data_IF_144656672358
#
_entry.id   IF_144656672358
#
_cell.length_a   1.000
_cell.length_b   1.000
_cell.length_c   1.000
_cell.angle_alpha   90.00
_cell.angle_beta   90.00
_cell.angle_gamma   90.00
#
_symmetry.space_group_name_H-M   'P 1'
#
loop_
_entity.id
_entity.type
_entity.pdbx_description
1 polymer ?
#
# COMPACT_ATOMS: atom_id res chain seq x y z
N UNK A 1 -8.29 -33.15 20.33
CA UNK A 1 -6.82 -32.43 21.00
C UNK A 1 -5.70 -31.65 19.92
N UNK A 2 -6.22 -30.77 19.04
CA UNK A 2 -5.87 -29.49 18.42
C UNK A 2 -5.19 -28.75 19.86
N UNK A 3 -3.74 -28.98 20.00
CA UNK A 3 -2.94 -27.73 20.87
C UNK A 3 -3.09 -26.78 19.93
N UNK A 4 -3.26 -25.63 20.29
CA UNK A 4 -3.10 -24.21 19.58
C UNK A 4 -2.10 -23.91 19.35
N UNK A 5 -1.37 -24.03 18.40
CA UNK A 5 0.03 -23.89 18.31
C UNK A 5 -0.11 -22.21 18.15
N UNK A 6 0.66 -21.51 18.87
CA UNK A 6 0.38 -20.11 18.96
C UNK A 6 0.58 -19.41 17.39
N UNK A 7 0.30 -18.22 17.14
CA UNK A 7 0.52 -17.75 15.94
C UNK A 7 2.14 -17.46 15.26
N UNK A 8 2.83 -17.56 16.74
CA UNK A 8 4.45 -17.56 16.61
C UNK A 8 5.16 -18.40 16.28
N UNK A 9 4.66 -19.95 15.91
CA UNK A 9 4.96 -21.23 15.49
C UNK A 9 4.92 -21.31 14.02
N UNK A 10 4.24 -20.63 13.33
CA UNK A 10 3.64 -20.42 12.22
C UNK A 10 5.03 -20.05 11.30
N UNK A 11 5.00 -18.46 11.35
CA UNK A 11 6.29 -18.05 10.95
C UNK A 11 7.90 -18.45 10.64
N UNK A 12 8.38 -18.70 12.08
CA UNK A 12 9.48 -19.77 12.19
C UNK A 12 9.52 -20.84 11.68
N UNK A 13 8.58 -21.46 11.15
CA UNK A 13 8.61 -22.93 10.72
C UNK A 13 8.51 -22.96 8.69
N UNK A 14 8.52 -22.03 8.51
CA UNK A 14 7.81 -21.25 6.70
C UNK A 14 9.38 -21.10 6.34
N UNK A 15 10.33 -20.71 7.27
CA UNK A 15 11.67 -20.25 6.91
C UNK A 15 12.79 -21.09 7.28
N UNK A 16 13.28 -21.87 6.15
CA UNK A 16 13.50 -23.50 6.53
C UNK A 16 15.04 -23.41 7.04
N UNK A 17 15.75 -22.51 7.99
CA UNK A 17 16.57 -23.11 8.51
C UNK A 17 16.74 -22.25 9.53
N UNK A 18 17.08 -22.40 11.25
CA UNK A 18 17.49 -21.73 12.32
C UNK A 18 18.76 -20.67 11.84
N UNK A 19 19.71 -21.02 11.17
CA UNK A 19 21.08 -20.32 11.27
C UNK A 19 20.93 -18.83 10.38
N UNK A 20 19.46 -18.55 9.55
CA UNK A 20 19.75 -17.64 8.37
C UNK A 20 18.88 -16.56 9.57
N UNK A 21 17.69 -16.90 10.56
CA UNK A 21 16.80 -15.82 10.95
C UNK A 21 17.80 -15.36 11.84
N UNK A 22 18.48 -15.34 12.71
CA UNK A 22 19.56 -15.04 13.50
C UNK A 22 20.15 -13.58 12.99
N UNK A 23 20.59 -13.58 11.58
CA UNK A 23 21.30 -12.44 11.28
C UNK A 23 20.14 -11.39 10.27
N UNK A 24 19.00 -11.61 10.56
CA UNK A 24 17.85 -11.10 9.59
C UNK A 24 16.13 -11.12 10.94
N UNK A 25 16.72 -10.32 11.81
CA UNK A 25 15.89 -10.84 12.83
C UNK A 25 14.64 -9.78 12.61
N UNK A 26 15.05 -8.38 12.30
CA UNK A 26 14.89 -6.99 12.09
C UNK A 26 13.81 -7.25 10.92
N UNK A 27 14.65 -7.45 9.38
CA UNK A 27 13.86 -7.56 8.21
C UNK A 27 12.40 -8.35 7.77
N UNK A 28 12.73 -9.72 9.00
CA UNK A 28 11.83 -10.63 8.80
C UNK A 28 10.71 -9.61 9.75
N UNK A 29 11.09 -9.08 10.67
CA UNK A 29 9.82 -7.92 11.34
C UNK A 29 8.97 -6.90 10.58
N UNK A 30 9.78 -6.51 9.98
CA UNK A 30 9.67 -5.40 9.34
C UNK A 30 8.68 -5.80 7.89
N UNK A 31 8.49 -6.94 7.69
CA UNK A 31 8.05 -8.02 6.33
C UNK A 31 6.28 -8.12 6.94
N UNK A 32 6.22 -8.08 8.18
CA UNK A 32 5.06 -8.64 8.74
C UNK A 32 4.07 -7.84 8.94
N UNK A 33 2.81 -8.20 8.57
CA UNK A 33 1.51 -7.47 8.29
C UNK A 33 1.71 -6.74 9.50
N UNK A 34 0.61 -5.50 9.87
CA UNK A 34 0.77 -4.93 11.13
C UNK A 34 0.30 -5.69 11.98
N UNK A 35 -0.88 -7.07 12.01
CA UNK A 35 -1.10 -7.39 13.41
C UNK A 35 -0.57 -8.43 13.73
N UNK A 36 0.60 -9.13 13.28
CA UNK A 36 1.33 -10.00 13.31
C UNK A 36 2.94 -9.43 14.11
N UNK A 37 2.58 -8.22 13.21
CA UNK A 37 3.84 -7.42 14.13
C UNK A 37 3.62 -7.01 15.09
N UNK A 38 2.10 -6.56 15.53
CA UNK A 38 1.68 -6.09 16.78
C UNK A 38 1.71 -6.88 17.78
N UNK A 39 1.84 -8.41 17.76
CA UNK A 39 1.57 -9.57 18.72
C UNK A 39 2.59 -10.01 18.72
N UNK A 40 3.70 -9.62 17.79
CA UNK A 40 4.86 -10.10 17.96
C UNK A 40 5.79 -9.56 18.92
N UNK A 41 5.58 -7.92 18.45
CA UNK A 41 6.00 -7.04 19.14
C UNK A 41 5.86 -6.66 20.84
N UNK A 42 4.92 -7.19 21.26
CA UNK A 42 4.04 -7.13 22.51
C UNK A 42 4.68 -8.33 23.46
N UNK A 43 4.95 -9.51 22.69
CA UNK A 43 5.56 -10.98 23.12
C UNK A 43 6.99 -10.71 23.14
N UNK A 44 7.91 -9.80 22.54
CA UNK A 44 9.33 -9.76 22.29
C UNK A 44 9.76 -8.94 23.61
N UNK A 45 10.94 -9.36 24.03
CA UNK A 45 11.31 -8.48 25.10
C UNK A 45 12.12 -6.95 24.23
N UNK A 46 12.47 -6.29 25.53
CA UNK A 46 12.98 -5.16 25.16
C UNK A 46 14.41 -4.84 24.90
N UNK A 47 15.29 -5.58 25.09
CA UNK A 47 16.28 -6.05 24.82
C UNK A 47 16.57 -6.62 23.15
N UNK A 48 15.56 -7.65 23.04
CA UNK A 48 15.76 -8.36 21.82
C UNK A 48 15.48 -6.95 20.85
N UNK A 49 13.84 -6.56 21.18
CA UNK A 49 13.22 -5.94 20.13
C UNK A 49 14.33 -4.66 19.98
N UNK A 50 15.40 -4.00 20.92
CA UNK A 50 16.09 -2.92 20.63
C UNK A 50 17.86 -3.67 19.83
N UNK A 51 17.39 -5.21 19.55
CA UNK A 51 19.09 -5.62 19.04
C UNK A 51 17.97 -5.65 17.32
N UNK A 52 16.80 -5.94 17.19
CA UNK A 52 16.10 -6.08 16.25
C UNK A 52 16.26 -5.04 14.85
N UNK A 53 15.99 -4.13 15.60
CA UNK A 53 16.17 -2.74 14.68
C UNK A 53 17.03 -1.79 15.06
N UNK A 54 18.08 -2.46 15.35
CA UNK A 54 19.47 -1.65 15.11
C UNK A 54 20.15 -1.89 13.56
N UNK A 55 19.58 -3.15 12.88
CA UNK A 55 19.84 -3.68 11.65
C UNK A 55 19.02 -2.74 10.47
N UNK A 56 17.72 -2.52 10.71
CA UNK A 56 16.68 -2.13 10.05
C UNK A 56 17.02 -0.85 9.46
N UNK A 57 16.26 -0.44 8.68
CA UNK A 57 16.15 1.13 7.71
C UNK A 57 15.51 2.04 8.51
N UNK A 58 15.57 3.25 8.53
CA UNK A 58 14.97 3.98 10.06
C UNK A 58 13.57 4.51 9.59
N UNK A 59 13.13 4.06 8.66
CA UNK A 59 11.78 4.34 7.78
C UNK A 59 10.73 2.91 8.56
N UNK A 60 11.42 1.53 8.26
CA UNK A 60 10.83 0.95 9.16
C UNK A 60 10.83 0.65 10.67
N UNK A 61 12.26 1.14 11.24
CA UNK A 61 12.18 1.69 12.64
C UNK A 61 10.88 2.40 13.13
N UNK A 62 10.41 3.42 12.42
CA UNK A 62 9.65 4.60 12.56
C UNK A 62 7.97 3.71 12.66
N UNK A 63 7.94 2.66 11.42
CA UNK A 63 6.36 2.19 11.73
C UNK A 63 6.65 0.71 13.00
N UNK A 64 8.13 0.21 13.15
CA UNK A 64 7.47 -1.06 14.21
C UNK A 64 7.25 0.22 15.08
N UNK A 65 7.74 1.44 15.67
CA UNK A 65 7.67 2.06 17.03
C UNK A 65 6.34 2.80 17.24
N UNK A 66 5.70 3.35 15.99
CA UNK A 66 4.16 4.08 15.85
C UNK A 66 3.33 3.06 16.99
N UNK A 67 3.14 1.47 16.55
CA UNK A 67 3.01 0.58 16.88
C UNK A 67 2.64 0.34 18.18
N UNK A 68 3.77 1.23 18.91
CA UNK A 68 4.10 0.52 20.07
C UNK A 68 3.45 1.50 21.11
N UNK A 69 3.17 1.13 22.51
CA UNK A 69 2.85 2.16 23.63
C UNK A 69 4.21 3.51 23.86
N UNK A 70 3.67 4.11 23.94
CA UNK A 70 4.59 5.44 24.96
C UNK A 70 5.88 4.91 25.32
N UNK A 71 5.35 3.96 26.32
CA UNK A 71 6.64 3.28 27.57
C UNK A 71 7.80 3.19 26.99
N UNK A 72 6.81 1.86 25.82
CA UNK A 72 8.32 0.82 25.10
C UNK A 72 8.61 1.41 24.63
N UNK A 73 8.07 2.65 23.15
CA UNK A 73 8.87 3.42 22.47
C UNK A 73 10.30 4.33 23.03
N UNK A 74 9.65 4.63 24.29
CA UNK A 74 10.84 6.05 24.75
C UNK A 74 11.95 5.11 25.23
N UNK A 75 11.51 3.79 25.98
CA UNK A 75 12.79 3.15 26.36
C UNK A 75 13.96 2.32 25.33
N UNK A 76 13.33 2.04 23.82
CA UNK A 76 13.98 1.89 22.85
C UNK A 76 14.81 3.14 22.26
N UNK A 77 14.05 3.97 22.55
CA UNK A 77 14.89 5.35 22.01
C UNK A 77 16.02 5.79 22.49
N UNK A 78 15.88 5.20 24.18
CA UNK A 78 17.13 5.50 25.18
C UNK A 78 18.38 4.52 24.35
N UNK A 79 18.39 3.72 23.70
CA UNK A 79 19.58 2.62 23.73
C UNK A 79 19.88 2.81 22.11
N UNK A 80 19.51 4.23 21.58
CA UNK A 80 19.83 4.25 20.53
C UNK A 80 20.86 5.39 20.91
N UNK A 81 21.14 5.87 19.72
CA UNK A 81 22.37 6.74 19.17
C UNK A 81 21.69 8.09 19.25
N UNK A 82 22.26 9.17 20.14
CA UNK A 82 21.22 10.93 19.88
C UNK A 82 21.35 11.04 18.30
N UNK A 83 22.14 10.75 17.17
CA UNK A 83 21.81 11.14 16.10
C UNK A 83 20.32 10.18 15.39
N UNK A 84 20.27 9.19 15.73
CA UNK A 84 19.07 7.77 15.34
C UNK A 84 17.87 8.50 15.96
N UNK A 85 17.97 8.44 17.54
CA UNK A 85 17.22 8.96 17.82
C UNK A 85 16.22 10.29 17.22
N UNK A 86 16.75 11.28 17.04
CA UNK A 86 16.52 12.18 16.57
C UNK A 86 15.85 12.19 14.96
N UNK A 87 16.44 11.59 14.46
CA UNK A 87 15.78 11.23 13.31
C UNK A 87 14.61 10.50 13.31
N UNK A 88 14.57 9.27 14.11
CA UNK A 88 13.02 8.60 14.25
C UNK A 88 12.19 9.43 15.05
N UNK A 89 12.33 10.46 15.82
CA UNK A 89 11.77 11.30 16.44
C UNK A 89 11.25 11.69 15.44
N UNK A 90 11.71 12.44 14.49
CA UNK A 90 11.49 13.52 13.45
C UNK A 90 10.20 12.58 12.03
N UNK A 91 11.18 11.37 11.70
CA UNK A 91 10.07 10.42 11.29
C UNK A 91 8.18 10.07 11.68
N UNK A 92 8.57 10.40 13.30
CA UNK A 92 7.64 9.83 13.82
C UNK A 92 6.28 11.05 13.83
N UNK A 93 6.88 12.29 13.52
CA UNK A 93 5.72 13.43 13.49
C UNK A 93 4.87 13.56 12.00
N UNK A 94 5.44 12.67 11.20
CA UNK A 94 4.70 12.64 10.08
C UNK A 94 3.39 11.43 9.72
N UNK A 95 2.25 11.53 9.17
CA UNK A 95 1.24 10.54 9.17
C UNK A 95 2.22 9.27 8.37
N UNK A 96 1.63 8.18 8.57
CA UNK A 96 2.08 6.86 7.67
C UNK A 96 1.66 7.06 6.34
N UNK A 97 0.48 7.51 6.01
CA UNK A 97 0.30 7.42 4.54
C UNK A 97 0.51 8.85 3.77
N UNK A 98 1.89 9.58 4.10
CA UNK A 98 2.43 10.91 3.15
C UNK A 98 4.08 9.88 3.04
N UNK A 99 4.24 11.06 2.13
CA UNK A 99 5.83 10.63 1.52
C UNK A 99 6.62 11.08 3.02
N UNK A 100 6.31 11.13 4.30
CA UNK A 100 7.04 11.56 5.30
C UNK A 100 6.88 10.75 6.08
N UNK A 101 5.74 9.46 6.14
CA UNK A 101 5.69 7.96 6.84
C UNK A 101 7.07 7.32 5.65
N UNK A 102 7.34 7.28 4.37
CA UNK A 102 8.05 7.03 3.77
C UNK A 102 9.22 7.17 3.71
N UNK A 103 9.73 8.42 4.61
CA UNK A 103 10.74 8.91 4.14
C UNK A 103 12.25 8.46 5.23
N UNK A 104 13.16 8.04 4.42
CA UNK A 104 14.41 7.65 5.05
C UNK A 104 15.23 9.13 4.30
N UNK A 105 16.15 8.73 5.49
CA UNK A 105 16.59 10.26 6.28
C UNK A 105 18.35 9.73 6.03
N UNK A 106 18.26 8.29 5.45
CA UNK A 106 19.74 8.31 4.49
C UNK A 106 19.94 8.42 3.91
N UNK A 107 20.20 9.80 3.36
CA UNK A 107 20.92 10.61 1.82
C UNK A 107 22.44 11.13 1.82
N UNK A 108 22.65 11.01 0.67
CA UNK A 108 24.23 11.54 0.52
C UNK A 108 23.80 13.40 -0.31
N UNK A 109 24.59 13.67 0.18
CA UNK A 109 24.04 15.54 -0.65
C UNK A 109 25.23 15.69 -0.65
N UNK A 110 25.80 16.87 -1.57
CA UNK A 110 26.89 17.91 -2.45
C UNK A 110 25.74 18.74 -2.69
N UNK A 111 27.49 19.70 -2.65
CA UNK A 111 26.94 21.61 -2.81
C UNK A 111 26.84 21.60 -4.51
N UNK A 112 26.82 22.78 -4.72
CA UNK A 112 26.69 22.79 -6.26
C UNK A 112 28.18 23.33 -6.96
N UNK A 113 28.67 23.62 -5.65
CA UNK A 113 30.33 24.25 -6.36
C UNK A 113 31.40 23.52 -6.57
N UNK A 114 31.19 21.88 -5.73
CA UNK A 114 31.86 21.24 -5.87
C UNK A 114 32.31 20.20 -7.05
N UNK A 115 33.64 20.18 -7.64
CA UNK A 115 33.80 19.25 -8.62
C UNK A 115 33.34 17.66 -8.68
N UNK A 116 33.51 17.15 -9.96
CA UNK A 116 32.93 15.63 -9.68
C UNK A 116 34.24 15.39 -9.08
N UNK A 117 35.74 15.43 -8.96
CA UNK A 117 36.64 14.93 -8.32
C UNK A 117 36.30 14.95 -6.99
N UNK A 118 36.07 15.91 -6.37
CA UNK A 118 35.25 15.90 -5.09
C UNK A 118 34.58 15.24 -4.51
N UNK A 119 33.75 15.18 -5.47
CA UNK A 119 32.31 14.27 -5.33
C UNK A 119 32.59 12.39 -5.12
N UNK A 120 33.27 12.36 -6.32
CA UNK A 120 33.55 10.89 -6.22
C UNK A 120 34.97 10.39 -5.06
N UNK A 121 35.76 11.47 -4.89
CA UNK A 121 36.56 10.95 -3.63
C UNK A 121 35.44 11.14 -2.05
N UNK A 122 34.76 12.24 -2.30
CA UNK A 122 33.91 11.63 -1.26
C UNK A 122 32.98 10.51 -0.76
N UNK A 123 32.64 9.76 -2.32
CA UNK A 123 31.73 8.59 -2.41
C UNK A 123 32.55 7.45 -2.15
N UNK A 124 33.95 7.79 -1.85
CA UNK A 124 35.12 6.78 -1.84
C UNK A 124 35.37 6.39 -0.61
N UNK A 125 35.05 7.46 0.28
CA UNK A 125 35.87 7.71 1.11
C UNK A 125 34.64 7.54 2.67
N UNK A 126 33.62 7.18 2.21
CA UNK A 126 32.11 6.30 2.68
C UNK A 126 32.72 4.62 3.07
N UNK A 127 32.51 4.04 3.86
CA UNK A 127 32.71 2.80 4.26
C UNK A 127 31.46 1.85 3.49
N UNK A 128 30.32 2.54 3.77
CA UNK A 128 29.16 1.77 2.63
C UNK A 128 28.15 3.04 2.06
N UNK A 129 27.66 2.88 1.03
CA UNK A 129 26.50 3.51 0.47
C UNK A 129 25.29 3.35 0.89
N UNK A 130 24.30 4.00 1.47
CA UNK A 130 22.69 3.53 1.59
C UNK A 130 22.17 2.65 0.55
N UNK A 131 21.30 1.86 0.75
CA UNK A 131 20.94 0.75 0.05
C UNK A 131 19.85 1.66 -0.90
N UNK A 132 19.76 1.11 -2.29
CA UNK A 132 19.20 1.73 -3.57
C UNK A 132 19.35 3.38 -3.80
N UNK A 133 20.74 3.31 -3.44
CA UNK A 133 21.50 4.68 -4.46
C UNK A 133 21.93 4.70 -5.69
N UNK A 134 20.59 5.12 -6.46
CA UNK A 134 21.03 5.64 -7.55
C UNK A 134 21.43 7.03 -8.14
N UNK A 135 21.48 7.87 -7.17
CA UNK A 135 21.63 9.61 -7.23
C UNK A 135 22.07 9.85 -6.28
N UNK A 136 22.87 11.38 -5.85
CA UNK A 136 22.99 11.82 -4.74
C UNK A 136 22.10 13.55 -5.16
N UNK A 137 22.13 13.81 -3.76
CA UNK A 137 20.90 14.93 -3.64
C UNK A 137 21.62 16.64 -3.91
N UNK A 138 21.41 17.65 -4.91
CA UNK A 138 22.25 18.64 -4.68
C UNK A 138 21.37 19.63 -3.72
N UNK A 139 22.27 20.08 -2.81
CA UNK A 139 21.71 21.14 -1.46
C UNK A 139 22.35 22.49 -1.57
N UNK A 140 21.90 23.60 -0.71
CA UNK A 140 22.55 24.71 -0.74
C UNK A 140 22.81 24.74 0.07
N UNK A 141 23.92 25.79 1.07
CA UNK A 141 24.64 26.15 2.27
C UNK A 141 23.32 25.85 3.35
N UNK A 142 22.38 26.33 3.08
CA UNK A 142 21.26 25.84 4.35
C UNK A 142 20.42 25.03 4.06
N UNK A 143 20.72 23.78 2.85
CA UNK A 143 20.24 22.43 3.00
C UNK A 143 18.60 22.52 1.83
N UNK A 144 18.66 23.68 1.63
CA UNK A 144 17.57 23.81 0.41
C UNK A 144 17.91 22.92 -0.95
N UNK A 145 17.30 22.24 -1.39
CA UNK A 145 17.05 21.14 -2.59
C UNK A 145 17.37 22.01 -3.49
N UNK A 146 18.35 21.89 -4.69
CA UNK A 146 18.52 22.37 -5.52
C UNK A 146 18.24 21.33 -7.03
N UNK A 147 18.69 20.31 -6.93
CA UNK A 147 18.66 19.13 -8.04
C UNK A 147 19.61 18.00 -7.43
N UNK A 148 19.18 17.30 -8.39
CA UNK A 148 19.82 15.50 -7.93
C UNK A 148 21.03 15.67 -9.25
N UNK A 149 21.96 14.54 -9.02
CA UNK A 149 23.08 13.88 -9.84
C UNK A 149 22.99 12.47 -9.78
N UNK A 150 22.87 11.93 -10.74
CA UNK A 150 22.83 10.42 -10.70
C UNK A 150 24.46 9.85 -11.27
N UNK A 151 24.40 8.74 -10.33
CA UNK A 151 25.56 7.78 -10.17
C UNK A 151 26.19 7.73 -11.58
N UNK A 152 25.58 7.24 -12.49
CA UNK A 152 25.89 7.04 -14.24
C UNK A 152 26.66 8.48 -14.84
N UNK A 153 25.76 9.29 -13.90
CA UNK A 153 26.32 10.92 -14.59
C UNK A 153 27.83 11.25 -13.91
N UNK A 154 27.79 10.62 -12.49
CA UNK A 154 29.14 10.93 -11.86
C UNK A 154 30.20 10.35 -12.14
N UNK A 155 29.86 8.93 -12.83
CA UNK A 155 30.56 8.00 -13.42
C UNK A 155 31.65 8.53 -15.06
N UNK A 156 30.88 9.20 -15.57
CA UNK A 156 31.04 9.17 -16.40
C UNK A 156 31.33 10.54 -17.29
N UNK A 157 31.04 11.85 -16.72
CA UNK A 157 31.69 13.22 -16.40
C UNK A 157 33.01 13.31 -16.34
N UNK A 158 33.71 14.50 -16.57
CA UNK A 158 34.91 14.94 -16.44
C UNK A 158 35.02 14.98 -14.89
N UNK A 159 35.93 15.22 -14.33
CA UNK A 159 36.51 15.28 -13.20
C UNK A 159 36.76 16.90 -12.98
N UNK A 160 37.02 17.50 -13.68
CA UNK A 160 37.00 18.87 -13.54
C UNK A 160 35.75 19.85 -13.51
N UNK A 161 34.56 18.72 -14.33
CA UNK A 161 32.97 19.69 -14.26
C UNK A 161 32.49 20.07 -12.60
N UNK A 162 32.11 21.20 -12.35
CA UNK A 162 31.27 21.12 -11.36
C UNK A 162 29.92 20.51 -11.47
N UNK A 163 29.38 20.32 -9.83
CA UNK A 163 28.16 19.86 -9.44
C UNK A 163 26.92 20.52 -10.60
N UNK A 164 26.84 21.56 -10.54
CA UNK A 164 26.12 22.31 -11.03
C UNK A 164 26.38 22.58 -12.47
N UNK A 165 27.41 22.00 -13.14
CA UNK A 165 27.19 21.54 -14.73
C UNK A 165 26.63 20.15 -15.32
N UNK A 166 26.54 19.28 -14.13
CA UNK A 166 26.02 18.50 -14.55
C UNK A 166 24.74 17.97 -13.70
N UNK A 167 24.35 18.42 -12.83
CA UNK A 167 23.10 18.21 -12.22
C UNK A 167 21.95 17.78 -12.82
N UNK A 168 20.96 17.39 -12.91
CA UNK A 168 19.55 17.75 -13.24
C UNK A 168 18.57 18.71 -12.44
N UNK A 169 18.14 19.62 -12.41
CA UNK A 169 17.19 20.28 -11.85
C UNK A 169 15.70 20.39 -12.57
N UNK A 170 15.56 19.65 -13.45
CA UNK A 170 14.02 19.08 -13.95
C UNK A 170 12.90 18.50 -12.97
N UNK A 171 13.52 17.63 -12.10
CA UNK A 171 13.02 16.91 -11.20
C UNK A 171 12.57 17.53 -10.14
N UNK A 172 11.13 17.70 -9.84
CA UNK A 172 10.39 18.19 -8.70
C UNK A 172 10.82 16.76 -7.51
N UNK A 173 10.83 17.56 -6.48
CA UNK A 173 10.90 16.39 -5.45
C UNK A 173 9.63 16.74 -4.74
N UNK A 174 9.65 15.90 -3.97
CA UNK A 174 8.07 15.20 -3.45
C UNK A 174 8.02 16.20 -2.02
N UNK A 175 6.88 17.11 -1.79
CA UNK A 175 6.42 17.45 -0.41
C UNK A 175 6.06 16.31 0.59
N UNK A 176 6.33 16.89 1.56
CA UNK A 176 6.31 15.71 2.84
C UNK A 176 5.14 15.26 3.18
N UNK A 177 4.53 16.42 3.25
CA UNK A 177 2.63 15.93 3.21
C UNK A 177 1.84 15.38 2.17
N UNK A 178 2.63 14.86 0.90
CA UNK A 178 2.05 14.44 0.01
C UNK A 178 1.46 12.91 0.18
N UNK A 179 0.44 12.65 -0.97
CA UNK A 179 -0.29 11.45 -0.19
C UNK A 179 0.78 10.32 -0.93
N UNK A 180 1.00 9.13 -0.05
CA UNK A 180 1.75 7.82 -0.29
C UNK A 180 1.00 7.24 -2.23
N UNK A 181 -0.13 7.27 -2.39
CA UNK A 181 -0.69 6.48 -3.41
C UNK A 181 -0.63 7.44 -4.68
N UNK A 182 -0.28 9.06 -4.18
CA UNK A 182 0.25 9.81 -5.21
C UNK A 182 1.91 9.89 -5.62
N UNK A 183 2.45 9.70 -4.52
CA UNK A 183 3.50 9.55 -4.85
C UNK A 183 3.91 8.12 -5.31
N UNK A 184 3.18 6.88 -5.55
CA UNK A 184 3.39 5.86 -6.12
C UNK A 184 3.48 6.03 -7.26
N UNK A 185 1.84 6.96 -7.85
CA UNK A 185 2.25 7.23 -9.25
C UNK A 185 2.94 8.16 -9.72
N UNK A 186 3.30 9.18 -9.33
CA UNK A 186 4.69 10.02 -9.27
C UNK A 186 5.91 9.11 -10.12
N UNK A 187 6.17 7.79 -9.31
CA UNK A 187 6.95 7.00 -9.49
C UNK A 187 7.13 6.40 -10.77
N UNK A 188 5.87 5.68 -10.74
CA UNK A 188 5.41 4.69 -12.30
C UNK A 188 5.61 5.62 -13.19
N UNK A 189 4.80 7.13 -13.12
CA UNK A 189 4.96 7.33 -14.82
C UNK A 189 6.42 8.50 -14.65
N UNK A 190 7.30 8.22 -13.67
CA UNK A 190 8.50 8.72 -14.35
C UNK A 190 9.50 8.12 -13.94
N UNK A 191 9.34 6.92 -14.17
CA UNK A 191 10.20 5.33 -13.58
C UNK A 191 11.30 5.78 -12.85
N UNK A 192 11.02 6.35 -11.43
CA UNK A 192 11.96 6.62 -10.31
C UNK A 192 12.64 5.50 -9.56
N UNK A 193 13.69 5.76 -9.07
CA UNK A 193 14.20 4.83 -8.32
C UNK A 193 14.12 5.00 -6.92
N UNK A 194 14.43 6.30 -6.72
CA UNK A 194 14.69 7.21 -5.61
C UNK A 194 13.87 8.65 -5.73
N UNK A 195 13.40 9.37 -4.78
CA UNK A 195 13.06 11.21 -5.22
C UNK A 195 13.39 11.60 -3.77
N UNK A 196 13.78 12.85 -3.96
CA UNK A 196 13.80 13.60 -2.57
C UNK A 196 12.75 13.76 -2.64
N UNK A 197 12.37 14.04 -0.82
CA UNK A 197 11.65 14.81 -0.07
C UNK A 197 11.99 15.95 0.81
N UNK A 198 11.19 17.21 0.46
CA UNK A 198 11.52 18.51 1.14
C UNK A 198 10.34 18.88 2.22
N UNK A 199 10.86 19.71 2.95
CA UNK A 199 9.42 20.65 3.78
C UNK A 199 8.71 21.76 2.89
N UNK A 200 8.18 22.06 3.41
CA UNK A 200 7.58 23.25 2.78
C UNK A 200 8.65 24.40 2.74
N UNK A 201 9.25 24.64 3.25
CA UNK A 201 10.79 25.61 3.17
C UNK A 201 11.39 25.18 2.16
N UNK A 202 11.42 24.00 1.79
CA UNK A 202 12.48 23.45 0.09
C UNK A 202 13.11 22.80 0.86
N UNK A 203 13.58 22.62 2.06
CA UNK A 203 14.95 22.09 2.92
C UNK A 203 14.76 20.60 2.41
N UNK A 204 15.67 20.22 2.34
CA UNK A 204 15.99 18.56 2.00
C UNK A 204 15.77 17.59 3.34
N UNK A 205 14.66 16.76 3.42
CA UNK A 205 14.41 16.10 4.76
C UNK A 205 14.93 14.67 4.40
N UNK A 206 15.07 14.03 3.63
CA UNK A 206 15.76 12.78 3.19
C UNK A 206 14.88 12.45 1.44
N UNK A 207 14.93 10.96 1.37
CA UNK A 207 14.36 10.23 0.18
C UNK A 207 13.63 9.44 0.75
N UNK A 208 12.74 9.11 -0.69
CA UNK A 208 11.71 8.09 -1.03
C UNK A 208 12.56 6.91 -1.75
N UNK A 209 12.20 5.45 -2.24
CA UNK A 209 13.03 4.80 -2.75
C UNK A 209 11.76 3.81 -3.21
N UNK A 210 11.83 2.87 -4.44
CA UNK A 210 10.91 2.60 -4.69
C UNK A 210 10.46 1.44 -4.41
N UNK A 211 11.15 0.27 -3.50
CA UNK A 211 11.22 -0.54 -2.37
C UNK A 211 10.01 -0.32 -1.66
N UNK A 212 9.89 0.89 -0.76
CA UNK A 212 8.76 1.52 0.01
C UNK A 212 7.24 1.49 -0.56
N UNK A 213 7.66 2.04 -2.19
CA UNK A 213 6.46 2.79 -3.26
C UNK A 213 6.08 1.33 -3.68
N UNK A 214 6.37 0.30 -3.30
CA UNK A 214 5.97 -0.99 -4.33
C UNK A 214 5.09 -1.51 -3.07
N UNK A 215 5.81 -1.60 -1.95
CA UNK A 215 4.59 -1.69 -0.79
C UNK A 215 3.27 -1.39 -0.60
N UNK A 216 3.63 0.20 -0.72
CA UNK A 216 2.20 1.19 -0.96
C UNK A 216 1.57 0.47 -2.29
N UNK A 217 2.17 0.38 -3.08
CA UNK A 217 0.93 -0.57 -4.45
C UNK A 217 0.44 -1.83 -4.35
N UNK A 218 1.32 -2.58 -3.61
CA UNK A 218 0.78 -3.89 -2.57
C UNK A 218 -0.08 -3.81 -1.66
N UNK A 219 -0.13 -2.74 -1.15
CA UNK A 219 -1.01 -2.80 0.16
C UNK A 219 -2.80 -1.78 -0.60
N UNK A 220 -2.24 -1.06 -1.01
CA UNK A 220 -3.40 -0.28 -2.05
C UNK A 220 -4.23 -1.75 -2.93
N UNK A 221 -3.51 -2.38 -3.46
CA UNK A 221 -4.34 -3.34 -4.57
C UNK A 221 -4.64 -4.64 -3.78
N UNK A 222 -4.49 -4.91 -1.90
CA UNK A 222 -4.90 -6.02 -1.51
C UNK A 222 -6.28 -5.04 -0.47
N UNK A 223 -5.96 -3.70 -0.47
CA UNK A 223 -7.23 -3.02 0.08
C UNK A 223 -8.17 -2.93 -1.13
N UNK A 224 -7.83 -3.23 -2.13
CA UNK A 224 -8.88 -2.82 -3.17
C UNK A 224 -9.50 -4.05 -3.31
N UNK A 225 -8.51 -5.28 -3.20
CA UNK A 225 -9.08 -6.47 -3.23
C UNK A 225 -10.30 -7.12 -2.10
N UNK A 226 -10.00 -6.52 -1.00
CA UNK A 226 -10.84 -7.12 0.04
C UNK A 226 -12.00 -5.83 0.56
N UNK A 227 -11.58 -5.18 -0.48
CA UNK A 227 -12.87 -3.87 -0.50
C UNK A 227 -13.98 -4.10 -1.21
N UNK A 228 -13.47 -5.49 -2.04
CA UNK A 228 -14.47 -5.66 -3.19
C UNK A 228 -15.65 -6.93 -2.57
N UNK A 229 -14.74 -7.53 -1.51
CA UNK A 229 -15.83 -8.52 -0.65
C UNK A 229 -16.17 -7.44 0.44
N UNK A 230 -16.11 -6.58 0.71
CA UNK A 230 -16.54 -5.81 1.99
C UNK A 230 -15.70 -6.56 3.33
N UNK A 231 -14.24 -6.88 3.01
CA UNK A 231 -13.73 -7.16 4.05
C UNK A 231 -12.80 -6.16 4.43
N UNK A 232 -12.51 -5.80 5.18
CA UNK A 232 -11.79 -4.69 5.57
C UNK A 232 -10.51 -5.39 6.83
N UNK A 233 -9.88 -6.88 7.35
CA UNK A 233 -9.38 -7.06 8.22
C UNK A 233 -8.57 -8.23 7.69
N UNK A 234 -7.02 -7.87 8.17
CA UNK A 234 -6.00 -8.64 7.84
C UNK A 234 -5.85 -10.10 7.80
N UNK A 235 -5.51 -11.09 7.18
CA UNK A 235 -5.96 -12.52 7.12
C UNK A 235 -5.88 -13.51 8.64
N UNK A 236 -5.01 -12.72 9.54
CA UNK A 236 -4.80 -13.43 10.79
C UNK A 236 -5.23 -12.41 12.04
N UNK A 237 -6.02 -11.41 11.62
CA UNK A 237 -6.83 -10.89 12.39
C UNK A 237 -7.80 -11.71 13.40
N UNK A 238 -7.75 -11.46 15.18
CA UNK A 238 -8.33 -11.83 15.81
C UNK A 238 -10.36 -12.63 15.46
N UNK A 239 -10.67 -13.05 15.63
CA UNK A 239 -11.90 -13.78 15.56
C UNK A 239 -13.29 -12.77 15.64
N UNK A 240 -12.60 -12.23 16.80
CA UNK A 240 -13.69 -11.07 17.12
C UNK A 240 -14.27 -9.86 16.52
N UNK A 241 -13.00 -9.48 16.19
CA UNK A 241 -12.29 -8.15 15.41
C UNK A 241 -12.95 -8.54 13.81
N UNK A 242 -12.38 -9.47 13.54
CA UNK A 242 -13.36 -10.02 11.96
C UNK A 242 -14.64 -10.20 11.92
N UNK A 243 -15.26 -10.86 13.31
CA UNK A 243 -16.52 -11.14 12.92
C UNK A 243 -17.33 -9.20 13.47
N UNK A 244 -16.75 -8.78 13.70
CA UNK A 244 -17.31 -7.05 14.06
C UNK A 244 -16.99 -6.62 12.83
N UNK A 245 -16.29 -6.19 11.73
CA UNK A 245 -15.87 -5.86 10.38
C UNK A 245 -16.89 -6.37 9.58
N UNK A 246 -16.93 -7.57 9.44
CA UNK A 246 -17.94 -8.64 8.44
C UNK A 246 -19.39 -8.14 8.89
N UNK A 247 -20.42 -8.18 10.20
CA UNK A 247 -21.30 -8.10 10.36
C UNK A 247 -22.09 -7.01 9.87
N UNK A 248 -21.17 -5.79 9.96
CA UNK A 248 -21.91 -4.68 9.36
C UNK A 248 -22.10 -4.86 7.92
N UNK A 249 -21.48 -5.13 7.64
CA UNK A 249 -21.76 -5.60 5.87
C UNK A 249 -22.84 -6.55 5.35
N UNK A 250 -22.66 -7.55 6.20
CA UNK A 250 -23.63 -8.86 6.21
C UNK A 250 -25.06 -8.33 7.17
N UNK A 251 -25.08 -7.54 8.04
CA UNK A 251 -26.16 -6.53 7.94
C UNK A 251 -27.34 -5.59 7.01
N UNK A 252 -26.04 -4.77 6.41
CA UNK A 252 -26.66 -4.62 4.95
C UNK A 252 -26.98 -5.21 4.11
N UNK A 253 -26.75 -6.36 3.61
CA UNK A 253 -26.71 -7.66 3.06
C UNK A 253 -28.23 -8.15 3.55
N UNK A 254 -28.66 -8.59 4.64
CA UNK A 254 -29.72 -9.02 5.59
C UNK A 254 -30.69 -8.13 5.07
N UNK A 255 -30.55 -6.50 5.25
CA UNK A 255 -32.06 -5.56 4.69
C UNK A 255 -32.27 -5.22 3.84
N UNK A 256 -31.42 -5.61 2.63
CA UNK A 256 -31.45 -5.84 1.10
C UNK A 256 -32.35 -6.91 1.01
N UNK A 257 -31.90 -8.22 1.29
CA UNK A 257 -32.83 -9.50 1.59
C UNK A 257 -34.06 -9.03 1.90
N UNK A 258 -34.27 -8.33 3.26
CA UNK A 258 -35.94 -8.44 3.39
C UNK A 258 -36.84 -7.41 2.76
N UNK A 259 -35.94 -6.26 2.04
CA UNK A 259 -36.56 -5.55 1.12
C UNK A 259 -37.08 -6.40 -0.17
N UNK A 260 -36.18 -7.12 -0.42
CA UNK A 260 -36.62 -7.98 -1.91
C UNK A 260 -37.84 -9.13 -1.41
N UNK A 261 -37.90 -9.44 0.21
CA UNK A 261 -39.01 -10.58 0.19
C UNK A 261 -40.21 -9.70 0.77
N UNK A 262 -40.00 -8.55 0.94
CA UNK A 262 -41.20 -7.63 1.31
C UNK A 262 -41.95 -7.24 -0.17
N UNK A 263 -40.96 -7.21 -1.10
CA UNK A 263 -41.60 -6.88 -2.44
C UNK A 263 -42.00 -8.39 -3.01
N UNK A 264 -41.08 -9.59 -3.04
CA UNK A 264 -41.96 -10.84 -3.54
C UNK A 264 -43.50 -10.87 -2.54
N UNK A 265 -43.71 -11.00 -1.29
CA UNK A 265 -44.81 -11.03 -0.61
C UNK A 265 -46.32 -9.67 -1.13
N UNK A 266 -45.68 -8.92 -1.65
CA UNK A 266 -47.00 -7.92 -2.45
C UNK A 266 -47.18 -8.63 -3.44
N UNK A 267 -46.61 -9.62 -4.36
CA UNK A 267 -46.98 -10.36 -5.49
C UNK A 267 -47.03 -11.60 -5.05
N UNK A 268 -47.92 -12.00 -3.90
CA UNK A 268 -48.18 -13.62 -3.69
C UNK A 268 -48.90 -14.28 -4.24
N UNK A 269 -49.83 -13.23 -4.43
CA UNK A 269 -51.32 -13.94 -4.59
C UNK A 269 -50.98 -14.35 -6.65
N UNK A 270 -49.91 -13.61 -7.62
CA UNK A 270 -49.89 -13.94 -8.65
C UNK A 270 -48.77 -15.14 -8.89
N UNK A 271 -47.42 -15.17 -7.74
CA UNK A 271 -47.28 -16.30 -7.47
C UNK A 271 -48.00 -17.79 -7.51
N UNK A 272 -48.78 -17.27 -7.15
CA UNK A 272 -49.48 -18.54 -6.50
C UNK A 272 -50.23 -19.53 -7.55
N UNK A 273 -50.89 -18.43 -8.54
CA UNK A 273 -51.28 -18.50 -9.88
C UNK A 273 -49.85 -19.30 -10.63
N UNK A 274 -49.14 -18.67 -10.35
CA UNK A 274 -47.62 -19.38 -11.59
C UNK A 274 -46.62 -19.56 -11.01
N UNK A 275 -46.66 -21.00 -10.23
CA UNK A 275 -45.35 -21.41 -9.67
C UNK A 275 -44.39 -21.42 -10.38
N UNK A 276 -44.00 -21.30 -11.88
CA UNK A 276 -42.93 -21.69 -12.38
C UNK A 276 -42.48 -20.11 -11.77
N UNK A 277 -42.91 -18.76 -12.07
CA UNK A 277 -41.88 -17.52 -11.63
C UNK A 277 -41.33 -17.65 -10.00
N UNK A 278 -41.82 -18.22 -9.30
CA UNK A 278 -41.13 -18.98 -7.97
C UNK A 278 -39.63 -20.00 -7.83
N UNK A 279 -39.64 -20.38 -9.36
CA UNK A 279 -38.68 -21.22 -9.80
C UNK A 279 -37.62 -20.84 -10.02
N UNK A 280 -37.99 -19.72 -11.11
CA UNK A 280 -36.84 -19.16 -11.74
C UNK A 280 -36.49 -17.75 -11.35
N UNK A 281 -37.25 -16.88 -10.47
CA UNK A 281 -36.60 -15.94 -9.12
C UNK A 281 -35.44 -16.41 -8.76
N UNK A 282 -34.65 -17.47 -8.36
CA UNK A 282 -32.93 -17.72 -8.04
C UNK A 282 -32.81 -17.32 -9.03
N UNK A 283 -32.74 -18.00 -10.38
CA UNK A 283 -32.01 -17.70 -11.24
C UNK A 283 -31.74 -15.91 -11.98
N UNK A 284 -32.69 -15.17 -12.02
CA UNK A 284 -32.64 -14.13 -12.16
C UNK A 284 -32.11 -13.43 -11.25
N UNK A 285 -32.32 -13.49 -9.92
CA UNK A 285 -31.49 -12.75 -8.80
C UNK A 285 -30.10 -13.22 -8.69
N UNK A 286 -29.56 -14.07 -9.34
CA UNK A 286 -28.26 -14.91 -9.29
C UNK A 286 -27.50 -14.12 -10.57
N UNK A 287 -28.08 -14.05 -11.98
CA UNK A 287 -27.65 -13.41 -13.02
C UNK A 287 -27.76 -11.80 -12.58
N UNK A 288 -28.82 -11.20 -12.36
CA UNK A 288 -28.59 -9.60 -11.64
C UNK A 288 -27.40 -9.18 -10.68
N UNK A 289 -26.88 -10.58 -9.54
CA UNK A 289 -25.73 -10.02 -8.81
C UNK A 289 -24.72 -10.34 -9.77
N UNK A 290 -24.58 -11.52 -10.75
CA UNK A 290 -23.11 -11.72 -11.47
C UNK A 290 -22.73 -10.44 -12.13
N UNK A 291 -24.20 -9.97 -13.04
CA UNK A 291 -24.00 -8.72 -13.57
C UNK A 291 -23.48 -7.53 -13.00
N UNK A 292 -23.73 -7.06 -11.53
CA UNK A 292 -23.42 -6.45 -10.64
C UNK A 292 -22.16 -6.27 -10.45
N UNK A 293 -21.47 -7.73 -10.01
CA UNK A 293 -20.44 -7.45 -9.57
C UNK A 293 -19.67 -7.78 -10.98
N UNK A 294 -19.53 -7.95 -11.94
CA UNK A 294 -18.83 -7.62 -13.28
C UNK A 294 -18.73 -6.02 -13.53
N UNK A 295 -19.40 -5.53 -13.61
CA UNK A 295 -19.73 -3.36 -13.58
C UNK A 295 -18.88 -3.12 -12.64
N UNK A 296 -19.07 -3.51 -11.13
CA UNK A 296 -17.93 -3.20 -10.17
C UNK A 296 -17.13 -3.57 -10.26
N UNK A 297 -16.05 -4.62 -10.51
CA UNK A 297 -15.23 -5.32 -10.99
C UNK A 297 -14.06 -4.20 -11.92
N UNK A 298 -15.13 -3.85 -12.88
CA UNK A 298 -14.50 -3.10 -14.09
C UNK A 298 -14.32 -1.51 -13.80
N UNK A 299 -15.59 -1.05 -12.94
CA UNK A 299 -15.06 0.24 -12.43
C UNK A 299 -14.74 0.54 -11.54
N UNK A 300 -13.97 -0.45 -10.37
CA UNK A 300 -12.91 -0.73 -9.45
C UNK A 300 -11.33 -0.59 -10.29
N UNK A 301 -11.14 -1.18 -10.84
CA UNK A 301 -10.24 -1.33 -11.58
C UNK A 301 -9.75 -0.02 -12.64
N UNK A 302 -11.20 0.75 -13.26
CA UNK A 302 -10.65 2.11 -13.81
C UNK A 302 -10.52 2.79 -12.87
N UNK A 303 -11.12 3.19 -11.58
CA UNK A 303 -10.41 4.54 -10.77
C UNK A 303 -9.77 4.02 -10.07
N UNK A 304 -8.64 2.76 -10.04
CA UNK A 304 -7.71 1.81 -9.15
C UNK A 304 -6.19 2.74 -10.11
N UNK A 305 -6.62 2.98 -11.97
CA UNK A 305 -5.72 2.84 -12.62
C UNK A 305 -6.03 4.50 -12.82
N UNK A 306 -6.66 5.19 -12.72
CA UNK A 306 -6.67 6.53 -12.75
C UNK A 306 -7.56 6.76 -13.99
N UNK A 307 -8.30 5.59 -14.86
CA UNK A 307 -8.57 5.74 -16.12
C UNK A 307 -10.08 6.57 -16.13
N UNK A 308 -10.61 6.68 -14.84
CA UNK A 308 -12.13 7.52 -14.65
C UNK A 308 -11.93 8.63 -13.81
N UNK A 309 -12.14 9.41 -14.94
CA UNK A 309 -12.42 10.63 -14.22
C UNK A 309 -14.48 11.42 -14.90
N UNK A 310 -14.24 12.74 -14.16
CA UNK A 310 -15.53 13.28 -14.23
C UNK A 310 -16.05 13.55 -15.59
N UNK A 311 -15.10 13.39 -16.57
CA UNK A 311 -15.67 14.01 -17.91
C UNK A 311 -15.85 12.56 -18.68
N UNK A 312 -15.04 11.51 -18.76
CA UNK A 312 -15.53 10.08 -19.15
C UNK A 312 -16.51 9.00 -18.60
N UNK A 313 -17.19 9.61 -16.88
CA UNK A 313 -18.01 8.91 -16.27
C UNK A 313 -19.48 8.31 -16.85
N UNK A 314 -19.97 9.19 -17.42
CA UNK A 314 -21.18 9.72 -18.64
C UNK A 314 -20.98 8.48 -19.35
N UNK A 315 -20.12 8.64 -20.02
CA UNK A 315 -19.81 7.35 -21.45
C UNK A 315 -19.22 5.89 -21.01
N UNK A 316 -18.95 5.58 -19.86
CA UNK A 316 -18.59 4.41 -19.14
C UNK A 316 -20.22 3.96 -18.94
N UNK A 317 -20.99 5.19 -18.08
CA UNK A 317 -22.33 4.53 -17.66
C UNK A 317 -22.68 3.73 -18.94
N UNK A 318 -22.97 4.87 -20.07
CA UNK A 318 -23.77 4.65 -20.97
C UNK A 318 -23.13 3.11 -21.67
N UNK A 319 -21.95 3.27 -21.77
CA UNK A 319 -21.25 1.82 -21.84
C UNK A 319 -21.72 0.61 -20.96
N UNK A 320 -21.92 0.73 -19.97
CA UNK A 320 -22.30 -0.41 -19.14
C UNK A 320 -23.61 -0.79 -19.02
N UNK A 321 -24.13 0.29 -19.32
CA UNK A 321 -26.12 0.32 -19.33
C UNK A 321 -25.83 -0.45 -20.77
N UNK A 322 -25.60 -0.21 -21.84
CA UNK A 322 -25.53 -1.05 -23.50
C UNK A 322 -25.31 -2.11 -23.01
N UNK A 323 -24.17 -3.06 -22.37
CA UNK A 323 -23.39 -4.23 -22.23
C UNK A 323 -24.77 -4.95 -21.11
N UNK A 324 -25.50 -4.04 -20.42
CA UNK A 324 -26.26 -5.03 -19.06
C UNK A 324 -27.30 -5.34 -20.46
N UNK A 325 -27.96 -4.32 -20.96
CA UNK A 325 -29.15 -4.42 -21.73
C UNK A 325 -28.80 -5.62 -23.35
N UNK A 326 -28.12 -5.65 -23.83
CA UNK A 326 -27.50 -6.89 -24.48
C UNK A 326 -27.53 -8.19 -23.93
N UNK A 327 -26.41 -8.86 -23.07
CA UNK A 327 -26.68 -9.79 -21.85
C UNK A 327 -27.99 -10.17 -21.05
N UNK A 328 -29.07 -9.11 -20.93
CA UNK A 328 -30.39 -9.18 -20.93
C UNK A 328 -31.32 -9.81 -21.56
N UNK A 329 -31.05 -9.60 -22.83
CA UNK A 329 -31.65 -9.76 -24.04
C UNK A 329 -31.34 -11.33 -24.19
N UNK A 330 -29.98 -11.33 -24.45
CA UNK A 330 -29.80 -13.11 -24.17
C UNK A 330 -29.97 -13.78 -23.78
N UNK A 331 -29.91 -13.29 -22.28
CA UNK A 331 -30.12 -14.53 -21.46
C UNK A 331 -31.83 -14.30 -21.12
N UNK A 332 -32.41 -13.34 -21.11
CA UNK A 332 -33.85 -13.85 -21.28
C UNK A 332 -34.73 -14.98 -22.29
N UNK A 333 -33.90 -14.49 -23.83
CA UNK A 333 -33.86 -15.62 -24.49
C UNK A 333 -33.96 -17.10 -24.94
N UNK A 334 -32.58 -17.38 -23.59
CA UNK A 334 -31.98 -18.72 -23.09
C UNK A 334 -32.81 -19.48 -22.36
N UNK A 335 -32.98 -18.67 -21.34
CA UNK A 335 -34.08 -18.40 -20.48
C UNK A 335 -35.19 -19.04 -20.75
N UNK A 336 -36.06 -18.07 -21.09
CA UNK A 336 -37.20 -18.65 -21.92
C UNK A 336 -37.00 -19.59 -22.95
N UNK A 337 -36.42 -19.88 -23.96
CA UNK A 337 -36.24 -22.13 -24.40
C UNK A 337 -35.86 -22.40 -23.41
N UNK A 338 -35.25 -22.60 -22.48
CA UNK A 338 -35.40 -23.57 -21.18
C UNK A 338 -36.15 -23.79 -20.60
N UNK A 339 -36.75 -22.64 -19.88
CA UNK A 339 -38.26 -22.96 -19.39
C UNK A 339 -39.26 -23.05 -20.55
N UNK A 340 -39.36 -23.02 -21.50
CA UNK A 340 -40.43 -23.75 -23.08
C UNK A 340 -39.82 -25.34 -22.87
N UNK A 341 -38.48 -25.59 -22.87
CA UNK A 341 -37.94 -27.01 -22.61
C UNK A 341 -38.46 -27.53 -21.66
N UNK A 342 -38.46 -27.34 -20.30
CA UNK A 342 -38.68 -27.76 -19.02
C UNK A 342 -40.16 -27.80 -18.99
N UNK A 343 -40.87 -27.00 -19.10
CA UNK A 343 -42.36 -27.02 -18.55
C UNK A 343 -43.38 -27.30 -19.91
N UNK A 344 -43.16 -27.17 -21.46
CA UNK A 344 -43.87 -27.22 -22.15
C UNK A 344 -44.36 -26.26 -22.55
#
# INVERSE_FOLDING_TARGET
FFTQKTAYEIPLRLVGSEMCIRDREGDVLADLGEEIQQDLVSNISNEELSEAVKELELDEIVDILQNLPEERMNLILSKMSLRDRKRIEQGLTYPDNTAGGLLNTDVISVRPNHTMEVVINYLRGQEELPENTDKIFVVTKDDHYVGELSISKIITSQLSLTVREVMDTEIVPLSVDQDDKEVAIIFERNDLISSAVIDESGKLLGRVTIDDVVDVIREDADQNFLGMAGVAEDTFAPPGRAAKSRVFWLSMNLLTAFIASVTINIFQDVLEQIVYLAILMPIVASMGGVAATQTLTIVLRGLTLEQINSSNLRWLFKRELAVSILNGIVLSVLVGLITFMWFG
#
